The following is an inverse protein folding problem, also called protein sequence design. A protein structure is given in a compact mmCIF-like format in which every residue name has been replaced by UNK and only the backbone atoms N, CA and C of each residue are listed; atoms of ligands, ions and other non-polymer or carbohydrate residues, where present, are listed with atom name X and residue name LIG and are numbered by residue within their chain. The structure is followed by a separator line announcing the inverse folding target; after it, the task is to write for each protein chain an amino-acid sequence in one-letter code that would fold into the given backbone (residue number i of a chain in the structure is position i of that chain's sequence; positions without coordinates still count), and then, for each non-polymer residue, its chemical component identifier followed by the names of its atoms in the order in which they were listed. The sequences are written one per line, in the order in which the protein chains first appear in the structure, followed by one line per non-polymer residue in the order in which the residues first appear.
data_IF_438337264827
#
_entry.id   IF_438337264827
#
_cell.length_a   1.000
_cell.length_b   1.000
_cell.length_c   1.000
_cell.angle_alpha   90.00
_cell.angle_beta   90.00
_cell.angle_gamma   90.00
#
_symmetry.space_group_name_H-M   'P 1'
#
loop_
_entity.id
_entity.type
_entity.pdbx_description
1 polymer ?
#
# COMPACT_ATOMS: atom_id res chain seq x y z
N UNK A 1 -9.24 3.96 4.53
CA UNK A 1 -8.99 3.49 5.74
C UNK A 1 -7.73 4.68 5.89
N UNK A 2 -7.33 4.92 7.35
CA UNK A 2 -6.25 5.87 7.29
C UNK A 2 -4.89 4.99 7.50
N UNK A 3 -4.23 5.53 6.53
CA UNK A 3 -2.86 4.82 6.27
C UNK A 3 -1.73 5.93 7.38
N UNK A 4 -0.73 4.97 8.09
CA UNK A 4 -0.12 5.47 9.17
C UNK A 4 1.38 4.68 8.04
N UNK A 5 2.46 5.65 7.88
CA UNK A 5 3.65 5.46 7.60
C UNK A 5 4.59 5.48 8.45
N UNK A 6 5.52 4.57 8.64
CA UNK A 6 6.55 4.56 9.64
C UNK A 6 8.06 5.53 9.60
N UNK A 7 8.05 5.81 8.16
CA UNK A 7 9.00 7.00 8.07
C UNK A 7 8.43 7.97 6.49
N UNK A 8 9.41 8.79 6.58
CA UNK A 8 9.20 9.91 5.36
C UNK A 8 9.50 9.55 4.42
N UNK A 9 10.19 8.60 4.01
CA UNK A 9 10.61 7.92 3.06
C UNK A 9 9.81 7.41 2.17
N UNK A 10 8.81 5.97 3.01
CA UNK A 10 8.00 5.04 2.97
C UNK A 10 6.50 6.23 2.17
N UNK A 11 6.36 7.04 3.17
CA UNK A 11 5.25 7.91 3.02
C UNK A 11 5.55 8.74 1.56
N UNK A 12 6.38 9.11 1.70
CA UNK A 12 6.75 9.60 -0.36
C UNK A 12 6.69 8.76 -1.50
N UNK A 13 7.11 7.43 -1.02
CA UNK A 13 7.02 6.30 -1.98
C UNK A 13 5.85 6.00 -2.13
N UNK A 14 4.73 5.98 -1.38
CA UNK A 14 3.38 5.32 -1.13
C UNK A 14 2.27 6.59 -2.14
N UNK A 15 2.80 7.96 -2.02
CA UNK A 15 1.97 9.25 -2.31
C UNK A 15 2.64 10.00 -3.29
N UNK A 16 3.68 10.08 -4.22
CA UNK A 16 4.25 10.39 -4.77
C UNK A 16 4.82 9.68 -5.82
N UNK A 17 4.14 9.10 -6.70
CA UNK A 17 4.02 8.69 -7.82
C UNK A 17 6.02 8.60 -8.60
N UNK A 18 6.18 9.94 -8.73
CA UNK A 18 7.49 9.87 -9.59
C UNK A 18 8.37 9.60 -8.55
N UNK A 19 8.27 9.81 -7.10
CA UNK A 19 9.26 9.38 -5.82
C UNK A 19 9.08 7.50 -6.43
N UNK A 20 8.01 6.83 -6.39
CA UNK A 20 7.87 5.46 -6.41
C UNK A 20 8.43 4.74 -7.06
N UNK A 21 8.57 5.72 -8.79
CA UNK A 21 9.05 5.27 -9.95
C UNK A 21 10.90 5.51 -10.04
N UNK A 22 11.41 6.44 -9.22
CA UNK A 22 12.51 6.90 -8.91
C UNK A 22 13.01 5.50 -7.58
N UNK A 23 12.79 4.97 -6.83
CA UNK A 23 13.21 4.00 -6.13
C UNK A 23 12.46 2.57 -6.64
N UNK A 24 11.66 2.41 -6.94
CA UNK A 24 11.22 0.73 -7.77
C UNK A 24 10.50 0.89 -9.45
N UNK A 25 11.03 -0.37 -10.27
CA UNK A 25 10.34 -0.07 -11.17
C UNK A 25 9.17 0.31 -11.69
N UNK A 26 8.94 0.57 -12.81
CA UNK A 26 7.64 1.19 -12.92
C UNK A 26 6.90 0.40 -12.46
N UNK A 27 6.81 -1.07 -12.75
CA UNK A 27 5.31 -1.90 -13.14
C UNK A 27 5.58 -2.22 -11.55
N UNK A 28 6.25 -2.06 -10.48
CA UNK A 28 6.02 -2.07 -8.65
C UNK A 28 5.11 -1.02 -8.32
N UNK A 29 5.72 0.12 -8.92
CA UNK A 29 5.86 1.73 -8.57
C UNK A 29 3.82 1.81 -9.12
N UNK A 30 3.75 1.89 -10.26
CA UNK A 30 2.31 1.43 -10.27
C UNK A 30 1.26 0.67 -9.83
N UNK A 31 1.84 -0.77 -9.21
CA UNK A 31 0.97 -1.73 -8.30
C UNK A 31 1.15 -1.18 -7.25
N UNK A 32 1.91 -0.44 -7.00
CA UNK A 32 1.66 0.12 -5.07
C UNK A 32 0.96 1.35 -5.03
N UNK A 33 0.48 2.00 -6.20
CA UNK A 33 -0.42 3.52 -6.07
C UNK A 33 -1.20 2.42 -6.40
N UNK A 34 -1.71 1.70 -7.14
CA UNK A 34 -3.13 1.54 -7.03
C UNK A 34 -3.57 0.15 -5.71
N UNK A 35 -2.51 -0.05 -4.83
CA UNK A 35 -3.07 -0.87 -3.74
C UNK A 35 -2.87 0.20 -2.85
N UNK A 36 -2.37 1.10 -2.52
CA UNK A 36 -2.72 2.41 -1.32
C UNK A 36 -4.24 3.07 -1.98
N UNK A 37 -4.20 3.30 -3.47
CA UNK A 37 -6.18 3.69 -3.51
C UNK A 37 -6.97 2.83 -3.30
N UNK A 38 -6.50 1.93 -3.27
CA UNK A 38 -7.51 0.76 -3.18
C UNK A 38 -7.42 0.82 -1.61
N UNK A 39 -6.61 1.09 -0.53
CA UNK A 39 -6.75 0.51 0.94
C UNK A 39 -7.30 1.99 1.51
N UNK A 40 -6.80 3.25 0.57
CA UNK A 40 -7.93 4.45 1.23
C UNK A 40 -9.23 4.63 0.90
N UNK A 41 -9.49 4.06 -0.32
CA UNK A 41 -11.22 3.47 -0.44
C UNK A 41 -11.44 2.39 -0.28
N UNK A 42 -11.30 2.15 0.56
CA UNK A 42 -11.89 0.53 1.65
C UNK A 42 -12.17 1.31 2.73
N UNK A 43 -13.82 1.17 2.78
CA UNK A 43 -14.47 1.41 4.31
C UNK A 43 -14.29 0.66 5.41
N UNK A 44 -13.74 -0.52 4.97
CA UNK A 44 -13.23 -1.25 6.02
C UNK A 44 -12.62 -2.18 6.11
N UNK A 45 -11.86 -3.10 7.04
CA UNK A 45 -11.44 -4.46 6.64
C UNK A 45 -11.94 -5.45 6.10
N UNK A 46 -12.79 -5.39 6.44
CA UNK A 46 -13.88 -6.82 5.63
C UNK A 46 -13.62 -6.42 4.19
N UNK A 47 -13.81 -5.05 3.28
CA UNK A 47 -13.73 -4.78 2.21
C UNK A 47 -12.34 -5.00 1.64
N UNK A 48 -10.92 -5.19 2.10
CA UNK A 48 -9.52 -5.58 2.11
C UNK A 48 -9.77 -7.15 2.23
N UNK A 49 -10.40 -7.67 3.07
CA UNK A 49 -10.21 -9.21 3.09
C UNK A 49 -10.99 -10.10 1.83
N UNK A 50 -12.18 -9.18 1.40
CA UNK A 50 -12.73 -9.30 0.30
C UNK A 50 -12.03 -9.58 -0.80
N UNK A 51 -11.18 -9.06 -1.13
CA UNK A 51 -10.01 -8.97 -2.43
C UNK A 51 -8.45 -9.96 -2.41
N UNK A 52 -9.08 -11.27 -2.63
CA UNK A 52 -8.40 -12.09 -2.81
C UNK A 52 -6.40 -12.09 -3.34
N UNK A 53 -7.14 -11.12 -4.63
CA UNK A 53 -5.45 -11.01 -4.94
C UNK A 53 -4.58 -10.61 -4.54
N UNK A 54 -4.85 -9.67 -3.02
CA UNK A 54 -3.98 -8.88 -2.40
C UNK A 54 -3.48 -10.21 -1.21
N UNK A 55 -4.53 -11.44 -1.35
CA UNK A 55 -3.36 -12.48 -0.25
C UNK A 55 -3.47 -11.84 1.26
N UNK A 56 -4.25 -11.11 1.73
CA UNK A 56 -4.41 -10.52 2.98
C UNK A 56 -4.20 -11.89 4.24
N UNK A 57 -3.41 -11.43 5.09
CA UNK A 57 -2.94 -12.37 6.02
C UNK A 57 -2.48 -11.05 7.43
N UNK A 58 -3.12 -12.55 8.80
CA UNK A 58 -2.10 -11.68 9.57
C UNK A 58 -0.74 -11.74 9.72
N UNK A 59 0.14 -10.75 10.19
CA UNK A 59 1.24 -11.44 10.38
C UNK A 59 1.58 -11.82 11.48
N UNK A 60 2.66 -12.78 11.96
CA UNK A 60 3.29 -13.17 13.09
C UNK A 60 4.26 -12.45 13.50
N UNK A 61 5.12 -12.55 14.82
CA UNK A 61 6.26 -12.04 15.35
C UNK A 61 5.93 -11.05 15.81
N UNK A 62 7.43 -10.93 16.30
CA UNK A 62 7.96 -9.12 16.57
C UNK A 62 8.41 -8.39 15.42
N UNK A 63 8.16 -6.91 15.38
CA UNK A 63 8.21 -6.26 15.08
C UNK A 63 9.44 -5.69 15.04
#
# INVERSE_FOLDING_TARGET
MKLIYTNKTVEKQCTELRRAKKDFSDKVAVKLHQLINFLEAADSLASVTAFPKYHFHQLKGKR
#
